data_IF_358512279766
#
_entry.id   IF_358512279766
#
_cell.length_a   1.000
_cell.length_b   1.000
_cell.length_c   1.000
_cell.angle_alpha   90.00
_cell.angle_beta   90.00
_cell.angle_gamma   90.00
#
_symmetry.space_group_name_H-M   'P 1'
#
loop_
_entity.id
_entity.type
_entity.pdbx_description
1 polymer ?
#
# COMPACT_ATOMS: atom_id res chain seq x y z
N UNK A 1 -28.26 10.41 18.88
CA UNK A 1 -27.41 11.34 17.44
C UNK A 1 -25.87 10.46 17.90
N UNK A 2 -25.12 9.88 17.06
CA UNK A 2 -23.89 9.12 17.22
C UNK A 2 -22.97 10.44 16.90
N UNK A 3 -22.10 10.83 17.60
CA UNK A 3 -21.12 11.40 17.71
C UNK A 3 -20.22 10.96 16.88
N UNK A 4 -19.45 11.70 16.05
CA UNK A 4 -18.59 11.24 14.92
C UNK A 4 -17.37 11.03 15.48
N UNK A 5 -16.51 10.20 15.26
CA UNK A 5 -15.57 9.49 16.04
C UNK A 5 -13.72 10.46 16.11
N UNK A 6 -13.94 11.48 14.69
CA UNK A 6 -13.12 12.69 15.01
C UNK A 6 -13.01 13.45 16.11
N UNK A 7 -14.20 13.45 16.18
CA UNK A 7 -15.06 14.73 17.77
C UNK A 7 -14.47 14.52 18.73
N UNK A 8 -14.47 13.21 18.94
CA UNK A 8 -13.89 12.13 20.53
C UNK A 8 -12.88 12.88 21.30
N UNK A 9 -12.64 13.72 22.87
CA UNK A 9 -11.25 13.57 22.63
C UNK A 9 -10.42 12.58 22.51
N UNK A 10 -9.33 12.78 23.03
CA UNK A 10 -8.16 11.52 22.64
C UNK A 10 -8.72 10.93 24.09
N UNK A 11 -8.63 9.53 24.95
CA UNK A 11 -8.85 8.59 25.85
C UNK A 11 -7.30 8.63 26.36
N UNK A 12 -6.88 8.54 27.73
CA UNK A 12 -5.47 8.01 28.29
C UNK A 12 -5.59 6.77 27.52
N UNK A 13 -5.90 6.01 27.69
CA UNK A 13 -5.91 4.39 27.03
C UNK A 13 -5.85 4.18 25.61
N UNK A 14 -6.01 5.26 24.49
CA UNK A 14 -6.12 5.37 23.00
C UNK A 14 -5.61 6.74 22.99
N UNK A 15 -4.42 7.24 23.17
CA UNK A 15 -3.34 8.51 22.76
C UNK A 15 -3.49 8.66 21.28
N UNK A 16 -4.02 8.16 20.08
CA UNK A 16 -4.02 8.30 19.36
C UNK A 16 -2.89 8.28 18.41
N UNK A 17 -1.87 7.19 19.40
CA UNK A 17 -0.14 7.27 18.88
C UNK A 17 -0.73 5.65 18.37
N UNK A 18 -0.16 5.70 16.76
CA UNK A 18 0.05 4.63 16.07
C UNK A 18 1.31 3.61 16.92
N UNK A 19 0.31 2.33 16.98
CA UNK A 19 1.07 1.03 17.27
C UNK A 19 1.09 0.10 16.49
N UNK A 20 2.56 -0.24 15.94
CA UNK A 20 2.62 -1.29 14.75
C UNK A 20 3.40 -2.11 15.54
N UNK A 21 2.81 -3.44 16.06
CA UNK A 21 3.44 -4.89 16.38
C UNK A 21 4.00 -6.12 15.17
N UNK A 22 5.07 -6.37 15.50
CA UNK A 22 5.02 -8.09 14.95
C UNK A 22 4.12 -8.86 15.14
N UNK A 23 3.78 -9.53 14.25
CA UNK A 23 2.64 -10.76 14.83
C UNK A 23 3.31 -11.70 14.32
N UNK A 24 3.19 -13.29 14.66
CA UNK A 24 3.97 -14.70 14.22
C UNK A 24 3.61 -14.78 13.16
N UNK A 25 4.32 -14.84 12.14
CA UNK A 25 3.88 -15.76 10.74
C UNK A 25 5.25 -15.69 9.71
N UNK A 26 4.91 -16.09 8.82
CA UNK A 26 5.96 -16.54 7.75
C UNK A 26 6.27 -14.98 7.24
N UNK A 27 7.86 -14.70 7.56
CA UNK A 27 8.31 -13.20 6.97
C UNK A 27 8.34 -13.19 5.23
N UNK A 28 8.64 -14.45 4.74
CA UNK A 28 8.92 -14.88 3.68
C UNK A 28 7.16 -14.29 2.36
N UNK A 29 6.38 -14.95 3.30
CA UNK A 29 5.06 -14.60 3.03
C UNK A 29 4.86 -13.38 2.96
N UNK A 30 5.31 -13.02 4.22
CA UNK A 30 4.95 -10.92 4.10
C UNK A 30 5.55 -10.85 3.10
N UNK A 31 6.63 -11.03 3.02
CA UNK A 31 7.07 -9.96 2.18
C UNK A 31 6.85 -9.82 0.43
N UNK A 32 6.63 -11.36 0.19
CA UNK A 32 5.85 -11.77 -0.92
C UNK A 32 4.66 -10.70 -1.42
N UNK A 33 3.41 -10.76 -0.10
CA UNK A 33 2.75 -10.09 -0.24
C UNK A 33 2.35 -8.98 -0.49
N UNK A 34 3.35 -8.03 0.55
CA UNK A 34 3.24 -6.82 0.03
C UNK A 34 4.70 -6.29 -1.20
N UNK A 35 4.95 -7.17 -1.66
CA UNK A 35 5.67 -6.55 -3.09
C UNK A 35 4.63 -6.92 -4.21
N UNK A 36 3.85 -7.75 -4.24
CA UNK A 36 2.59 -7.75 -4.85
C UNK A 36 1.52 -7.16 -4.94
N UNK A 37 1.40 -6.80 -3.92
CA UNK A 37 0.22 -5.36 -3.74
C UNK A 37 0.38 -4.38 -4.06
N UNK A 38 1.06 -3.56 -3.97
CA UNK A 38 2.29 -2.43 -3.92
C UNK A 38 2.69 -2.23 -5.68
N UNK A 39 3.23 -3.52 -6.14
CA UNK A 39 3.55 -3.79 -7.76
C UNK A 39 2.01 -3.56 -8.72
N UNK A 40 0.98 -4.29 -8.40
CA UNK A 40 -0.48 -4.00 -8.66
C UNK A 40 -0.85 -2.74 -8.45
N UNK A 41 -0.51 -2.18 -7.79
CA UNK A 41 -0.61 -0.23 -7.30
C UNK A 41 -0.03 0.07 -8.60
N UNK A 42 1.15 -0.40 -9.08
CA UNK A 42 2.06 0.68 -10.55
C UNK A 42 3.32 1.15 -9.83
N UNK A 43 3.85 0.18 -8.84
CA UNK A 43 5.39 0.61 -7.76
C UNK A 43 5.80 -0.32 -8.50
N UNK A 44 7.35 0.54 -8.91
CA UNK A 44 8.78 0.14 -9.71
C UNK A 44 9.48 -0.31 -8.37
N UNK A 45 10.97 -1.09 -8.81
CA UNK A 45 11.48 -1.87 -8.13
C UNK A 45 12.36 -0.84 -7.32
N UNK A 46 12.11 0.75 -7.46
CA UNK A 46 13.19 1.42 -6.94
C UNK A 46 12.06 2.26 -5.75
N UNK A 47 11.07 2.10 -5.88
CA UNK A 47 10.03 2.68 -5.03
C UNK A 47 9.76 1.75 -4.16
N UNK A 48 9.73 0.63 -4.83
CA UNK A 48 9.33 -0.43 -3.13
C UNK A 48 10.73 -0.94 -2.96
N UNK A 49 12.01 -0.90 -2.85
CA UNK A 49 13.07 -1.03 -2.48
C UNK A 49 12.83 0.54 -1.16
N UNK A 50 12.92 1.35 -2.02
CA UNK A 50 12.94 2.68 -0.97
C UNK A 50 11.69 2.55 0.89
N UNK A 51 10.68 2.00 0.32
CA UNK A 51 9.53 1.33 1.41
C UNK A 51 10.38 0.51 1.91
N UNK A 52 11.38 -0.54 2.26
CA UNK A 52 12.26 -1.13 3.22
C UNK A 52 13.25 -0.55 3.75
N UNK A 53 13.75 0.46 3.04
CA UNK A 53 14.61 1.15 3.73
C UNK A 53 14.38 2.44 4.71
N UNK A 54 12.96 2.81 4.28
CA UNK A 54 12.35 3.80 5.41
C UNK A 54 12.17 3.54 6.80
N UNK A 55 12.61 4.09 7.71
CA UNK A 55 12.17 3.59 9.29
C UNK A 55 10.94 4.15 9.51
N UNK A 56 10.33 4.93 8.98
CA UNK A 56 8.44 5.19 9.06
C UNK A 56 7.78 3.93 8.71
N UNK A 57 8.26 2.92 7.75
CA UNK A 57 7.53 2.14 7.64
C UNK A 57 7.58 0.77 8.24
N UNK A 58 7.21 0.92 9.29
CA UNK A 58 8.12 -0.41 10.09
C UNK A 58 7.54 -1.57 9.98
N UNK A 59 6.60 -2.16 8.91
CA UNK A 59 6.38 -3.63 8.95
C UNK A 59 7.47 -3.56 7.65
N UNK A 60 7.75 -2.95 6.69
CA UNK A 60 8.88 -3.71 5.28
C UNK A 60 10.19 -3.27 5.85
N UNK A 61 10.28 -2.00 6.80
CA UNK A 61 11.65 -1.90 7.18
C UNK A 61 11.90 -3.10 8.75
N UNK A 62 11.35 -3.47 9.09
CA UNK A 62 11.14 -5.14 9.79
C UNK A 62 11.60 -5.97 8.87
N UNK A 63 11.23 -6.13 8.12
CA UNK A 63 11.23 -7.41 7.23
C UNK A 63 13.01 -7.38 6.53
N UNK A 64 12.85 -5.63 6.20
CA UNK A 64 14.81 -5.28 5.70
C UNK A 64 15.54 -5.87 6.82
N UNK A 65 15.52 -5.59 8.40
CA UNK A 65 16.09 -5.83 9.32
C UNK A 65 16.33 -7.51 9.52
N UNK A 66 15.20 -7.70 9.35
CA UNK A 66 15.28 -9.62 9.33
C UNK A 66 15.73 -10.29 8.42
N UNK A 67 15.85 -9.90 7.19
CA UNK A 67 16.29 -10.64 5.80
C UNK A 67 17.94 -9.91 5.85
N UNK A 68 18.56 -8.60 5.90
CA UNK A 68 19.19 -7.91 5.60
C UNK A 68 18.59 -6.90 4.01
N UNK A 69 19.76 -6.25 4.20
CA UNK A 69 19.51 -5.29 2.93
C UNK A 69 19.52 -5.60 1.55
N UNK A 70 20.62 -6.29 1.16
CA UNK A 70 20.73 -6.65 -0.16
C UNK A 70 20.05 -8.02 -0.69
N UNK A 71 19.66 -8.96 0.89
CA UNK A 71 18.53 -10.27 0.65
C UNK A 71 17.40 -9.37 -0.05
N UNK A 72 17.15 -8.55 1.03
CA UNK A 72 15.52 -8.26 0.69
C UNK A 72 15.56 -7.02 -0.96
N UNK A 73 16.39 -7.14 -1.43
CA UNK A 73 16.51 -6.00 -2.30
C UNK A 73 16.55 -7.13 -3.43
N UNK A 74 17.00 -8.15 -3.47
CA UNK A 74 16.95 -9.62 -4.28
C UNK A 74 15.26 -9.81 -4.70
N UNK A 75 15.04 -10.26 -3.07
CA UNK A 75 13.62 -11.07 -3.03
C UNK A 75 12.47 -9.64 -3.55
N UNK A 76 12.78 -8.56 -3.62
CA UNK A 76 12.02 -7.59 -3.99
C UNK A 76 11.80 -7.75 -5.62
N UNK A 77 13.06 -8.56 -6.22
CA UNK A 77 13.03 -8.27 -7.74
C UNK A 77 12.87 -9.36 -7.95
N UNK A 78 13.31 -10.77 -7.23
CA UNK A 78 12.32 -12.08 -7.52
C UNK A 78 10.97 -11.81 -7.75
N UNK A 79 10.23 -11.43 -6.74
CA UNK A 79 8.95 -10.96 -6.79
C UNK A 79 8.35 -10.18 -8.17
N UNK A 80 8.97 -9.12 -8.10
CA UNK A 80 8.96 -8.51 -9.70
C UNK A 80 8.85 -9.07 -10.40
N UNK A 81 9.94 -9.70 -10.66
CA UNK A 81 9.99 -10.86 -12.16
C UNK A 81 8.69 -11.57 -12.19
N UNK A 82 7.96 -11.75 -11.16
CA UNK A 82 6.68 -12.97 -11.63
C UNK A 82 5.83 -12.05 -11.86
N UNK A 83 5.55 -10.79 -11.24
CA UNK A 83 4.38 -10.37 -11.59
C UNK A 83 3.96 -9.29 -12.32
N UNK A 84 2.85 -9.59 -13.47
CA UNK A 84 2.76 -8.30 -14.15
C UNK A 84 2.37 -7.30 -13.49
N UNK A 85 2.74 -6.37 -14.56
CA UNK A 85 1.52 -5.01 -14.35
C UNK A 85 0.12 -4.58 -15.08
N UNK A 86 -0.34 -4.60 -14.21
CA UNK A 86 -1.75 -4.36 -15.05
C UNK A 86 -1.55 -2.48 -15.44
N UNK A 87 -1.59 -2.14 -16.79
CA UNK A 87 -1.69 -1.09 -17.47
C UNK A 87 -3.16 -0.81 -17.89
N UNK A 88 -3.86 -0.03 -17.54
CA UNK A 88 -5.04 0.75 -17.66
C UNK A 88 -4.89 1.76 -18.47
N UNK A 89 -5.40 2.18 -20.08
CA UNK A 89 -5.92 2.92 -21.05
C UNK A 89 -7.35 3.47 -20.82
N UNK A 90 -7.44 4.86 -20.26
CA UNK A 90 -8.72 4.85 -20.49
C UNK A 90 -9.24 5.96 -21.38
N UNK A 91 -10.23 5.44 -22.22
CA UNK A 91 -10.63 6.50 -23.41
C UNK A 91 -12.00 6.89 -23.40
N UNK A 92 -12.01 8.22 -23.22
CA UNK A 92 -13.27 8.97 -23.00
C UNK A 92 -13.95 8.88 -24.18
N UNK A 93 -15.34 7.82 -24.34
CA UNK A 93 -16.04 8.28 -25.70
C UNK A 93 -16.93 10.29 -25.84
N UNK A 94 -17.18 10.44 -26.84
CA UNK A 94 -17.55 11.42 -27.01
C UNK A 94 -19.14 11.26 -26.35
N UNK A 95 -19.36 12.65 -24.87
CA UNK A 95 -20.83 12.60 -24.36
C UNK A 95 -21.56 12.15 -25.65
N UNK A 96 -22.80 10.67 -25.33
CA UNK A 96 -23.94 10.57 -26.29
C UNK A 96 -24.55 11.63 -25.57
N UNK A 97 -25.33 12.52 -26.75
CA UNK A 97 -25.82 13.52 -27.03
C UNK A 97 -26.69 14.06 -25.86
N UNK A 98 -26.39 15.22 -24.83
CA UNK A 98 -26.96 15.53 -23.53
C UNK A 98 -28.30 15.36 -23.73
N UNK A 99 -29.42 14.42 -22.86
CA UNK A 99 -30.87 14.97 -22.76
C UNK A 99 -31.06 16.33 -23.22
N UNK A 100 -31.84 16.43 -24.05
CA UNK A 100 -32.43 17.69 -24.07
C UNK A 100 -33.56 18.13 -22.39
N UNK A 101 -32.73 18.84 -21.76
CA UNK A 101 -33.64 18.99 -20.37
C UNK A 101 -34.67 19.99 -21.33
N UNK A 102 -35.99 20.03 -21.71
CA UNK A 102 -37.13 20.90 -21.64
C UNK A 102 -37.19 20.98 -20.64
N UNK A 103 -36.67 22.42 -20.53
CA UNK A 103 -37.67 23.18 -19.13
C UNK A 103 -38.78 23.67 -19.25
N UNK A 104 -39.61 23.04 -18.07
CA UNK A 104 -41.20 23.56 -18.01
C UNK A 104 -40.97 25.01 -17.03
#
# INVERSE_FOLDING_TARGET
MSEHPSDRPAEPEDPFQMFAGGVEGDPELMLTCVVEEYSRLGYDAERLVALFNDPGFLATHGLRKLFGPEETRERVLAVLARCGVLRVTVHALPPETPFSCHGS
#
